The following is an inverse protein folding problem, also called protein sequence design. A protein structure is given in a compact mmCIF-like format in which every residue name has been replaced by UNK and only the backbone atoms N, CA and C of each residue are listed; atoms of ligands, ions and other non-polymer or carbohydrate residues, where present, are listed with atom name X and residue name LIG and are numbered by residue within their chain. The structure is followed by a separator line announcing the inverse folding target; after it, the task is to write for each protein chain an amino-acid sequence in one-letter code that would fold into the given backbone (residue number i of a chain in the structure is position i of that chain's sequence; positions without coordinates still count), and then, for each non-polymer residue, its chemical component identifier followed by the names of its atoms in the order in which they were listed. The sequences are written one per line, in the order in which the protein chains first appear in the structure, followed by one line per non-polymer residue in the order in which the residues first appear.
data_IF_402910117155
#
_entry.id   IF_402910117155
#
_cell.length_a   1.000
_cell.length_b   1.000
_cell.length_c   1.000
_cell.angle_alpha   90.00
_cell.angle_beta   90.00
_cell.angle_gamma   90.00
#
_symmetry.space_group_name_H-M   'P 1'
#
loop_
_entity.id
_entity.type
_entity.pdbx_description
1 polymer ?
#
# COMPACT_ATOMS: atom_id res chain seq x y z
N UNK A 1 3.67 -21.45 0.45
CA UNK A 1 3.42 -19.86 -0.29
C UNK A 1 2.08 -19.71 -0.39
N UNK A 2 1.45 -19.05 0.96
CA UNK A 2 0.15 -18.72 0.97
C UNK A 2 -0.30 -18.09 -0.34
N UNK A 3 -1.86 -18.83 -1.03
CA UNK A 3 -2.21 -18.48 -2.13
C UNK A 3 -2.98 -17.01 -1.89
N UNK A 4 -2.56 -16.63 -1.32
CA UNK A 4 -3.78 -15.09 -0.75
C UNK A 4 -2.99 -14.17 -0.53
N UNK A 5 -1.41 -14.30 -0.86
CA UNK A 5 -0.42 -13.23 -0.52
C UNK A 5 -0.20 -12.51 0.59
N UNK A 6 -0.45 -12.89 1.75
CA UNK A 6 -0.16 -12.55 2.89
C UNK A 6 1.16 -13.12 3.21
N UNK A 7 2.21 -12.47 4.00
CA UNK A 7 2.96 -13.25 4.48
C UNK A 7 3.23 -14.14 5.15
N UNK A 8 4.09 -15.45 4.45
CA UNK A 8 3.89 -16.73 5.55
C UNK A 8 4.44 -16.40 6.35
N UNK A 9 3.32 -17.23 7.78
CA UNK A 9 3.94 -16.95 9.20
C UNK A 9 3.73 -15.61 9.93
N UNK A 10 2.98 -14.60 9.40
CA UNK A 10 3.11 -13.40 10.03
C UNK A 10 1.53 -14.15 10.91
N UNK A 11 1.73 -14.19 12.64
CA UNK A 11 0.71 -14.11 13.43
C UNK A 11 -0.41 -13.22 13.70
N UNK A 12 -1.65 -13.44 13.43
CA UNK A 12 -2.74 -11.95 13.42
C UNK A 12 -2.72 -11.64 15.14
N UNK A 13 -3.07 -10.50 15.25
CA UNK A 13 -3.05 -10.11 16.52
C UNK A 13 -4.66 -10.21 16.82
N UNK A 14 -5.07 -9.86 18.04
CA UNK A 14 -6.73 -9.83 18.16
C UNK A 14 -7.10 -8.40 17.60
N UNK A 15 -8.52 -8.63 16.83
CA UNK A 15 -8.22 -7.28 16.02
C UNK A 15 -8.48 -7.09 14.33
N UNK A 16 -7.00 -7.87 14.14
CA UNK A 16 -6.30 -7.46 12.90
C UNK A 16 -7.28 -7.90 12.24
N UNK A 17 -7.12 -7.13 10.18
CA UNK A 17 -7.91 -7.68 9.47
C UNK A 17 -6.56 -8.29 8.59
N UNK A 18 -7.47 -9.02 7.68
CA UNK A 18 -6.35 -10.23 7.28
C UNK A 18 -7.17 -9.96 5.26
N UNK A 19 -6.85 -10.35 4.30
CA UNK A 19 -6.88 -11.20 3.16
C UNK A 19 -7.15 -12.81 3.44
N UNK A 20 -6.42 -13.33 4.26
CA UNK A 20 -6.36 -14.58 3.96
C UNK A 20 -7.71 -15.46 4.43
N UNK A 21 -8.26 -16.02 3.61
CA UNK A 21 -9.49 -16.55 4.05
C UNK A 21 -9.33 -17.81 4.12
N UNK A 22 -7.94 -18.65 4.85
CA UNK A 22 -8.10 -19.56 5.34
C UNK A 22 -7.24 -19.54 6.67
N UNK A 23 -7.23 -18.81 7.77
CA UNK A 23 -6.14 -18.61 8.66
C UNK A 23 -5.97 -19.93 9.59
N UNK A 24 -5.04 -20.32 9.71
CA UNK A 24 -4.43 -21.36 10.71
C UNK A 24 -4.52 -21.05 12.11
N UNK A 25 -4.81 -21.42 12.58
CA UNK A 25 -5.30 -21.27 14.00
C UNK A 25 -4.36 -22.80 15.06
N UNK A 26 -3.67 -22.66 15.56
CA UNK A 26 -2.44 -23.54 16.44
C UNK A 26 -2.38 -23.03 18.02
N UNK A 27 -2.10 -24.25 19.32
CA UNK A 27 -2.08 -24.03 20.14
C UNK A 27 -1.88 -25.59 20.58
N UNK A 28 -1.71 -25.22 21.96
CA UNK A 28 -1.16 -26.59 22.62
C UNK A 28 -2.25 -27.26 23.36
N UNK A 29 -2.51 -28.30 24.55
CA UNK A 29 -2.97 -28.58 25.25
C UNK A 29 -2.75 -30.58 25.59
N UNK A 30 -3.92 -31.01 26.16
CA UNK A 30 -3.77 -32.34 26.34
C UNK A 30 -3.48 -33.04 25.18
N UNK A 31 -2.47 -33.90 24.89
CA UNK A 31 -2.69 -34.92 24.21
C UNK A 31 -4.08 -35.91 24.05
N UNK A 32 -4.51 -36.35 22.67
CA UNK A 32 -5.46 -37.22 22.47
C UNK A 32 -7.19 -36.34 22.81
N UNK A 33 -7.21 -34.75 23.33
CA UNK A 33 -8.62 -34.15 23.39
C UNK A 33 -8.83 -33.60 21.84
N UNK A 34 -10.09 -33.25 21.83
CA UNK A 34 -10.09 -32.50 20.92
C UNK A 34 -10.51 -31.33 21.34
N UNK A 35 -9.71 -29.98 20.32
CA UNK A 35 -10.39 -28.74 19.97
C UNK A 35 -11.30 -28.43 19.39
N UNK A 36 -12.60 -27.84 20.15
CA UNK A 36 -13.50 -27.47 18.80
C UNK A 36 -13.87 -25.87 18.49
N UNK A 37 -13.40 -25.08 17.39
CA UNK A 37 -13.16 -23.89 16.87
C UNK A 37 -14.73 -23.30 16.82
N UNK A 38 -15.32 -21.99 17.53
CA UNK A 38 -16.40 -21.31 16.97
C UNK A 38 -16.34 -19.98 16.39
N UNK A 39 -16.98 -19.70 16.29
CA UNK A 39 -17.53 -18.07 15.66
C UNK A 39 -18.78 -17.68 16.66
N UNK A 40 -18.59 -17.01 17.09
CA UNK A 40 -19.64 -16.89 18.49
C UNK A 40 -20.29 -18.36 18.85
N UNK A 41 -21.31 -19.01 18.59
CA UNK A 41 -21.84 -19.68 19.20
C UNK A 41 -22.08 -20.81 17.75
N UNK A 42 -21.98 -20.27 16.83
CA UNK A 42 -21.30 -21.62 15.78
C UNK A 42 -19.92 -22.22 15.56
N UNK A 43 -19.97 -23.67 15.78
CA UNK A 43 -18.90 -24.59 15.20
C UNK A 43 -18.81 -24.65 13.88
N UNK A 44 -17.36 -24.04 13.90
CA UNK A 44 -16.95 -24.23 12.50
C UNK A 44 -15.74 -24.68 12.28
N UNK A 45 -15.38 -25.98 13.18
CA UNK A 45 -14.23 -26.71 13.13
C UNK A 45 -13.78 -27.10 14.11
N UNK A 46 -12.87 -28.14 14.17
CA UNK A 46 -12.18 -28.95 15.16
C UNK A 46 -10.77 -29.47 15.00
N UNK A 47 -9.80 -29.59 16.12
CA UNK A 47 -8.54 -30.35 15.65
C UNK A 47 -7.91 -31.29 16.84
N UNK A 48 -7.41 -32.53 16.41
CA UNK A 48 -7.48 -33.21 17.51
C UNK A 48 -5.76 -32.79 18.06
N UNK A 49 -5.39 -33.21 19.60
CA UNK A 49 -4.61 -32.62 20.10
C UNK A 49 -3.45 -34.20 20.52
N UNK A 50 -2.50 -33.54 19.10
CA UNK A 50 -1.44 -34.72 18.72
C UNK A 50 -0.71 -35.39 20.02
N UNK A 51 0.58 -35.99 19.67
CA UNK A 51 1.21 -36.97 20.87
C UNK A 51 2.11 -36.12 21.93
N UNK A 52 2.54 -35.13 21.04
CA UNK A 52 3.41 -33.74 21.78
C UNK A 52 2.41 -32.43 22.31
N UNK A 53 0.87 -32.59 22.14
CA UNK A 53 0.48 -31.71 22.91
C UNK A 53 -0.06 -30.62 22.15
N UNK A 54 0.02 -30.93 20.84
CA UNK A 54 0.24 -29.67 19.77
C UNK A 54 -1.00 -29.66 19.09
N UNK A 55 -2.00 -28.46 18.39
CA UNK A 55 -3.14 -28.90 17.53
C UNK A 55 -2.86 -27.81 16.51
N UNK A 56 -3.37 -27.82 14.99
CA UNK A 56 -3.51 -27.17 14.47
C UNK A 56 -4.70 -27.37 13.66
N UNK A 57 -5.24 -26.32 13.75
CA UNK A 57 -6.66 -26.31 12.46
C UNK A 57 -6.64 -24.74 11.23
N UNK A 58 -6.69 -25.23 10.00
CA UNK A 58 -6.98 -24.48 8.87
C UNK A 58 -8.64 -24.70 8.30
N UNK A 59 -9.42 -23.61 8.03
CA UNK A 59 -10.52 -23.94 7.48
C UNK A 59 -10.48 -24.81 5.95
N UNK A 60 -11.23 -25.52 5.88
CA UNK A 60 -11.29 -26.41 4.44
C UNK A 60 -12.21 -25.84 3.16
N UNK A 61 -12.53 -24.85 3.94
CA UNK A 61 -13.34 -24.02 3.45
C UNK A 61 -13.26 -22.55 3.45
N UNK A 62 -12.61 -21.68 2.54
CA UNK A 62 -12.72 -20.38 2.66
C UNK A 62 -13.84 -19.30 3.76
N UNK A 63 -12.87 -18.82 4.49
CA UNK A 63 -13.87 -17.81 4.99
C UNK A 63 -14.40 -16.62 4.63
N UNK A 64 -16.03 -16.57 4.23
CA UNK A 64 -16.19 -15.41 3.19
C UNK A 64 -15.85 -13.80 4.13
N UNK A 65 -15.54 -12.48 3.43
CA UNK A 65 -15.67 -11.40 3.87
C UNK A 65 -16.90 -11.12 5.25
N UNK A 66 -15.89 -10.71 6.25
CA UNK A 66 -16.71 -10.47 7.95
C UNK A 66 -15.77 -10.63 9.16
N UNK A 67 -16.11 -10.25 9.54
CA UNK A 67 -15.69 -10.04 11.46
C UNK A 67 -15.95 -12.02 11.87
N UNK A 68 -15.27 -12.28 12.60
CA UNK A 68 -14.91 -13.28 13.07
C UNK A 68 -14.73 -13.16 14.69
N UNK A 69 -15.43 -13.60 15.63
CA UNK A 69 -15.32 -14.17 17.07
C UNK A 69 -14.70 -15.66 17.21
N UNK A 70 -13.66 -15.72 17.52
CA UNK A 70 -13.18 -17.34 17.55
C UNK A 70 -13.01 -17.61 19.23
N UNK A 71 -13.70 -18.65 19.32
CA UNK A 71 -13.79 -18.97 20.94
C UNK A 71 -13.15 -20.61 20.68
N UNK A 72 -12.53 -20.91 21.50
CA UNK A 72 -12.45 -22.72 21.70
C UNK A 72 -12.59 -23.13 23.13
N UNK A 73 -13.68 -24.39 22.56
CA UNK A 73 -13.52 -25.59 23.78
C UNK A 73 -12.40 -26.70 23.65
N UNK A 74 -12.26 -27.18 24.38
CA UNK A 74 -11.67 -28.82 24.32
C UNK A 74 -12.87 -30.23 25.04
N UNK A 75 -12.90 -30.54 24.28
CA UNK A 75 -13.70 -32.22 24.58
C UNK A 75 -12.93 -33.19 24.83
N UNK A 76 -12.70 -33.85 26.47
CA UNK A 76 -12.22 -34.85 26.27
C UNK A 76 -12.34 -35.74 25.61
N UNK A 77 -10.97 -36.76 25.28
CA UNK A 77 -11.31 -38.14 24.69
C UNK A 77 -11.84 -39.05 25.62
N UNK A 78 -12.60 -38.80 26.60
CA UNK A 78 -13.48 -39.78 27.59
C UNK A 78 -14.87 -40.41 26.77
N UNK A 79 -15.37 -41.16 27.35
CA UNK A 79 -16.21 -41.65 26.86
C UNK A 79 -17.84 -40.94 27.59
N UNK A 80 -17.39 -39.79 28.28
CA UNK A 80 -18.87 -39.23 28.72
C UNK A 80 -18.93 -37.71 28.32
N UNK A 81 -18.16 -36.97 27.04
CA UNK A 81 -18.03 -35.96 26.18
C UNK A 81 -18.38 -34.50 26.71
N UNK A 82 -17.55 -34.81 27.78
CA UNK A 82 -17.32 -33.33 28.91
C UNK A 82 -16.65 -32.19 27.78
N UNK A 83 -17.07 -31.38 27.53
CA UNK A 83 -16.81 -30.37 26.99
C UNK A 83 -16.02 -28.87 28.22
N UNK A 84 -14.90 -28.62 27.75
CA UNK A 84 -14.40 -26.96 28.97
C UNK A 84 -15.30 -26.20 28.78
N UNK A 85 -15.09 -24.94 29.71
CA UNK A 85 -16.01 -23.38 29.82
C UNK A 85 -14.99 -22.76 28.33
N UNK A 86 -15.90 -22.13 27.39
CA UNK A 86 -14.67 -21.67 26.19
C UNK A 86 -14.03 -20.51 26.46
N UNK A 87 -12.65 -20.56 25.82
CA UNK A 87 -11.96 -19.60 26.17
C UNK A 87 -12.10 -18.07 25.76
N UNK A 88 -11.40 -17.02 26.12
CA UNK A 88 -11.37 -15.32 25.89
C UNK A 88 -11.49 -16.07 24.44
N UNK A 89 -12.41 -14.99 23.94
CA UNK A 89 -12.54 -14.77 21.82
C UNK A 89 -11.66 -14.39 21.61
N UNK A 90 -10.80 -14.45 20.42
CA UNK A 90 -10.06 -13.78 19.44
C UNK A 90 -10.87 -13.44 18.12
N UNK A 91 -11.16 -11.85 17.99
CA UNK A 91 -11.74 -11.07 16.93
C UNK A 91 -10.61 -11.40 15.95
N UNK A 92 -11.20 -11.89 14.49
CA UNK A 92 -10.26 -11.22 13.20
C UNK A 92 -11.27 -10.89 12.03
N UNK A 93 -10.58 -9.76 11.68
CA UNK A 93 -11.89 -9.32 10.35
C UNK A 93 -10.90 -10.03 8.62
N UNK A 94 -12.12 -10.67 8.20
CA UNK A 94 -11.40 -11.26 6.47
C UNK A 94 -12.01 -10.09 5.72
N UNK A 95 -10.92 -9.62 4.67
CA UNK A 95 -11.32 -8.51 3.86
C UNK A 95 -10.67 -8.71 2.85
N UNK A 96 -11.16 -9.25 1.40
CA UNK A 96 -10.70 -9.45 0.04
C UNK A 96 -11.16 -8.25 -1.19
N UNK A 97 -11.68 -7.72 -0.40
CA UNK A 97 -12.29 -6.22 -1.52
C UNK A 97 -10.71 -5.40 -2.01
N UNK A 98 -10.71 -4.93 -2.69
CA UNK A 98 -9.81 -4.14 -2.97
C UNK A 98 -9.90 -2.62 -3.07
N UNK A 99 -9.18 -1.78 -2.48
CA UNK A 99 -9.81 -0.48 -2.17
C UNK A 99 -10.12 0.53 -3.63
N UNK A 100 -10.96 1.29 -3.70
CA UNK A 100 -10.73 2.15 -4.83
C UNK A 100 -9.77 2.60 -5.33
N UNK A 101 -10.04 1.86 -6.69
CA UNK A 101 -8.84 3.32 -7.98
C UNK A 101 -8.42 4.60 -7.02
N UNK A 102 -7.06 4.99 -6.59
CA UNK A 102 -6.79 6.56 -6.54
C UNK A 102 -6.81 7.01 -8.00
N UNK A 103 -7.49 8.12 -7.96
CA UNK A 103 -7.44 9.56 -8.91
C UNK A 103 -6.32 9.70 -9.25
N UNK A 104 -5.91 10.39 -10.54
CA UNK A 104 -4.49 10.65 -11.19
C UNK A 104 -3.88 11.55 -9.85
N UNK A 105 -2.49 11.18 -9.73
CA UNK A 105 -1.84 12.03 -8.97
C UNK A 105 -1.76 13.71 -9.60
N UNK A 106 -1.86 14.57 -8.55
CA UNK A 106 -1.43 16.10 -8.85
C UNK A 106 -0.20 16.53 -8.22
N UNK A 107 0.63 17.21 -9.42
CA UNK A 107 1.88 17.45 -9.42
C UNK A 107 2.56 18.62 -9.06
N UNK A 108 2.53 19.24 -7.92
CA UNK A 108 3.08 20.65 -7.71
C UNK A 108 4.78 21.27 -8.03
N UNK A 109 5.03 22.34 -8.15
CA UNK A 109 6.19 22.35 -8.35
C UNK A 109 6.60 23.55 -7.14
N UNK A 110 7.65 23.39 -6.44
CA UNK A 110 7.81 24.21 -5.31
C UNK A 110 8.93 25.01 -5.38
N UNK A 111 9.88 25.17 -5.96
CA UNK A 111 11.25 25.66 -7.11
C UNK A 111 10.96 27.11 -7.34
N UNK A 112 11.25 27.93 -6.88
CA UNK A 112 11.20 29.59 -7.17
C UNK A 112 11.44 29.98 -9.05
N UNK A 113 10.44 30.63 -9.75
CA UNK A 113 10.73 31.13 -10.83
C UNK A 113 9.22 30.35 -11.35
N UNK A 114 9.15 29.22 -11.60
CA UNK A 114 7.90 28.49 -11.94
C UNK A 114 6.92 27.33 -10.61
N UNK A 115 5.98 28.47 -9.53
CA UNK A 115 5.83 27.88 -8.04
C UNK A 115 4.11 27.16 -8.95
N UNK A 116 3.75 25.95 -8.50
CA UNK A 116 2.26 25.94 -8.76
C UNK A 116 2.04 24.09 -9.59
N UNK A 117 0.80 24.33 -9.61
CA UNK A 117 0.64 22.70 -10.46
C UNK A 117 1.04 22.72 -11.87
N UNK A 118 1.81 21.38 -12.04
CA UNK A 118 2.32 21.37 -12.81
C UNK A 118 1.34 19.92 -14.11
N UNK A 119 0.90 20.72 -14.93
CA UNK A 119 -0.21 19.96 -15.52
C UNK A 119 0.39 18.90 -16.76
N UNK A 120 -0.03 17.73 -16.93
CA UNK A 120 -0.04 16.38 -17.54
C UNK A 120 0.54 17.11 -19.04
N UNK A 121 1.99 16.45 -19.44
CA UNK A 121 2.99 17.12 -20.77
C UNK A 121 3.49 18.53 -20.33
N UNK A 122 3.51 18.64 -18.95
CA UNK A 122 4.21 20.20 -18.76
C UNK A 122 5.36 19.60 -17.90
N UNK A 123 6.53 20.77 -18.44
CA UNK A 123 7.68 21.01 -17.36
C UNK A 123 8.19 21.59 -16.41
N UNK A 124 8.46 20.61 -15.42
CA UNK A 124 9.37 21.63 -14.24
C UNK A 124 11.03 21.57 -14.00
N UNK A 125 11.59 22.82 -13.27
CA UNK A 125 12.34 22.78 -13.09
C UNK A 125 12.69 22.27 -11.55
N UNK A 126 11.54 21.94 -11.07
CA UNK A 126 11.76 21.07 -9.92
C UNK A 126 12.14 19.59 -9.56
N UNK A 127 13.37 19.32 -9.07
CA UNK A 127 14.05 18.00 -8.82
C UNK A 127 13.34 17.06 -8.46
N UNK A 128 12.29 17.81 -7.04
CA UNK A 128 11.85 16.90 -6.27
C UNK A 128 10.18 17.28 -6.42
N UNK A 129 9.19 17.44 -6.96
CA UNK A 129 8.06 17.91 -7.49
C UNK A 129 7.21 17.08 -6.17
N UNK A 130 6.51 17.69 -5.42
CA UNK A 130 5.41 17.24 -4.68
C UNK A 130 4.47 16.54 -5.60
N UNK A 131 3.52 14.81 -5.10
CA UNK A 131 2.91 14.10 -5.52
C UNK A 131 1.72 14.22 -4.50
N UNK A 132 0.64 14.40 -4.51
CA UNK A 132 -0.67 15.05 -3.49
C UNK A 132 -1.67 14.20 -4.42
N UNK A 133 -2.71 13.60 -3.59
CA UNK A 133 -4.80 13.15 -4.39
C UNK A 133 -5.03 12.70 -3.10
N UNK A 134 -6.14 11.93 -3.43
CA UNK A 134 -7.28 11.72 -2.19
C UNK A 134 -7.58 10.30 -2.50
N UNK A 135 -7.71 9.65 -1.11
CA UNK A 135 -7.96 8.38 -0.47
C UNK A 135 -8.85 7.87 0.56
N UNK A 136 -8.95 6.49 0.54
CA UNK A 136 -9.28 6.08 2.33
C UNK A 136 -8.58 6.47 2.85
N UNK A 137 -9.07 6.90 3.96
CA UNK A 137 -8.70 7.04 5.39
C UNK A 137 -7.28 5.84 5.74
N UNK A 138 -6.35 5.55 6.20
CA UNK A 138 -5.47 4.97 6.51
C UNK A 138 -4.97 3.58 5.24
N UNK A 139 -5.16 4.09 4.10
CA UNK A 139 -5.00 3.11 3.16
C UNK A 139 -3.30 3.52 2.67
N UNK A 140 -2.53 2.82 2.19
CA UNK A 140 -1.27 3.07 1.63
C UNK A 140 -1.18 3.58 0.47
N UNK A 141 -0.73 4.67 0.02
CA UNK A 141 -0.63 5.09 -1.21
C UNK A 141 0.67 4.51 -1.50
N UNK A 142 1.17 3.49 -3.21
CA UNK A 142 2.68 3.37 -3.83
C UNK A 142 2.59 4.44 -4.53
N UNK A 143 3.61 5.03 -4.74
CA UNK A 143 3.79 5.75 -6.22
C UNK A 143 4.84 4.93 -7.02
N UNK A 144 4.39 5.17 -8.25
CA UNK A 144 5.18 4.63 -9.34
C UNK A 144 5.93 5.69 -10.23
N UNK A 145 6.74 5.86 -10.36
CA UNK A 145 7.73 6.32 -11.61
C UNK A 145 8.21 5.45 -12.92
N UNK A 146 7.43 5.76 -13.93
CA UNK A 146 8.02 5.16 -15.63
C UNK A 146 8.51 5.87 -15.77
N UNK A 147 10.07 6.11 -15.68
CA UNK A 147 11.10 7.02 -17.26
C UNK A 147 11.27 6.51 -17.82
N UNK A 148 10.48 7.45 -19.01
CA UNK A 148 10.92 7.28 -20.53
C UNK A 148 9.82 6.01 -21.14
N UNK A 149 10.43 5.01 -21.68
CA UNK A 149 10.09 3.82 -22.20
C UNK A 149 10.02 2.83 -20.88
N UNK A 150 10.57 2.64 -20.03
CA UNK A 150 11.25 2.46 -19.04
C UNK A 150 9.82 1.38 -18.53
N UNK A 151 10.18 0.52 -17.59
CA UNK A 151 8.85 0.25 -16.69
C UNK A 151 8.84 0.92 -15.22
N UNK A 152 7.44 0.69 -15.18
CA UNK A 152 7.08 1.48 -13.87
C UNK A 152 7.65 1.20 -12.62
N UNK A 153 8.40 1.85 -11.98
CA UNK A 153 9.07 1.64 -10.62
C UNK A 153 8.62 2.07 -9.41
N UNK A 154 7.97 1.35 -8.17
CA UNK A 154 7.88 2.01 -6.86
C UNK A 154 8.52 2.67 -6.31
N UNK A 155 8.63 4.51 -5.88
CA UNK A 155 9.55 5.38 -5.83
C UNK A 155 9.61 5.65 -4.23
N UNK A 156 8.19 5.10 -3.67
CA UNK A 156 7.62 5.44 -2.28
C UNK A 156 6.79 5.15 -2.29
N UNK A 157 6.17 5.53 -0.79
CA UNK A 157 4.80 5.61 -0.53
C UNK A 157 4.42 6.26 0.66
N UNK A 158 3.08 6.67 0.68
CA UNK A 158 2.11 7.47 2.11
C UNK A 158 1.17 6.91 2.26
N UNK A 159 0.78 7.17 3.75
CA UNK A 159 -0.17 6.68 4.07
C UNK A 159 -1.69 7.92 4.05
N UNK A 160 -2.93 7.64 3.85
CA UNK A 160 -4.02 8.14 3.66
C UNK A 160 -3.86 9.20 5.35
N UNK A 161 -4.02 10.20 5.16
CA UNK A 161 -4.67 11.29 6.36
C UNK A 161 -6.08 10.77 6.81
N UNK A 162 -6.08 11.10 7.79
CA UNK A 162 -7.83 11.21 8.49
C UNK A 162 -8.72 12.05 7.62
N UNK A 163 -8.02 12.63 6.89
CA UNK A 163 -9.44 13.43 6.33
C UNK A 163 -9.00 13.18 4.51
N UNK A 164 -8.82 12.36 4.41
CA UNK A 164 -8.69 11.74 2.65
C UNK A 164 -7.74 11.65 2.20
N UNK A 165 -6.70 12.69 2.58
CA UNK A 165 -5.64 13.63 1.60
C UNK A 165 -4.35 12.49 2.02
N UNK A 166 -3.54 12.64 0.72
CA UNK A 166 -2.21 12.13 0.83
C UNK A 166 -1.18 13.09 0.24
N UNK A 167 0.17 12.94 0.58
CA UNK A 167 1.03 13.96 -0.05
C UNK A 167 2.56 13.16 -0.12
N UNK A 168 3.11 13.00 -1.06
CA UNK A 168 4.63 12.26 -1.33
C UNK A 168 5.70 12.93 -2.05
N UNK A 169 6.59 13.18 -1.46
CA UNK A 169 8.08 13.99 -1.93
C UNK A 169 9.02 13.33 -2.53
N UNK A 170 9.74 13.08 -3.42
CA UNK A 170 10.86 11.92 -3.63
C UNK A 170 12.00 12.86 -2.58
N UNK A 171 12.56 11.57 -1.77
CA UNK A 171 13.79 11.67 -0.92
C UNK A 171 14.99 12.49 -1.83
N UNK A 172 15.40 12.55 -2.55
CA UNK A 172 16.31 12.63 -3.29
C UNK A 172 15.86 13.60 -4.75
N UNK A 173 16.74 14.14 -5.72
CA UNK A 173 16.33 14.75 -6.71
C UNK A 173 16.17 12.96 -7.89
N UNK A 174 15.31 13.35 -8.51
CA UNK A 174 14.92 12.99 -9.66
C UNK A 174 15.49 12.92 -10.78
N UNK A 175 15.67 12.25 -11.41
CA UNK A 175 16.51 12.41 -12.83
C UNK A 175 15.84 13.67 -13.63
N UNK A 176 17.07 13.90 -14.81
CA UNK A 176 16.29 14.68 -15.92
C UNK A 176 15.19 14.17 -17.36
N UNK A 177 14.39 14.36 -18.06
CA UNK A 177 13.32 14.17 -18.93
C UNK A 177 12.12 13.93 -18.45
N UNK A 178 11.62 12.74 -18.89
CA UNK A 178 10.27 12.53 -18.62
C UNK A 178 9.96 11.28 -17.74
N UNK A 179 8.99 11.93 -16.69
CA UNK A 179 8.39 10.68 -15.76
C UNK A 179 7.12 10.47 -16.17
N UNK A 180 6.32 9.39 -16.01
CA UNK A 180 5.01 9.13 -15.69
C UNK A 180 5.13 8.79 -14.52
N UNK A 181 4.08 9.08 -13.61
CA UNK A 181 3.76 9.06 -12.29
C UNK A 181 2.25 8.46 -12.28
N UNK A 182 2.31 7.35 -11.57
CA UNK A 182 0.82 6.29 -11.57
C UNK A 182 0.78 5.86 -9.95
N UNK A 183 -0.20 5.05 -9.19
CA UNK A 183 -0.56 5.61 -8.07
C UNK A 183 -1.10 3.68 -7.75
N UNK A 184 -0.82 3.14 -6.58
CA UNK A 184 -1.95 2.07 -5.80
C UNK A 184 -2.64 2.58 -4.52
N UNK A 185 -3.68 2.14 -4.00
CA UNK A 185 -4.13 2.17 -3.32
C UNK A 185 -4.00 0.29 -2.23
N UNK A 186 -3.37 0.40 -1.03
CA UNK A 186 -3.34 -0.56 -0.38
C UNK A 186 -3.89 -0.54 0.72
N UNK A 187 -4.60 -1.39 1.51
CA UNK A 187 -5.85 -1.27 2.93
C UNK A 187 -5.30 -2.46 3.87
N UNK A 188 -5.92 -2.25 4.87
CA UNK A 188 -5.14 -2.71 6.17
C UNK A 188 -5.12 -4.20 5.99
N UNK A 189 -6.11 -4.71 5.29
CA UNK A 189 -6.07 -6.18 4.47
C UNK A 189 -4.70 -6.89 3.79
N UNK A 190 -4.31 -5.55 3.16
CA UNK A 190 -3.51 -5.85 2.43
C UNK A 190 -3.86 -6.14 0.82
N UNK A 191 -5.66 -5.87 0.49
CA UNK A 191 -5.66 -6.08 -0.54
C UNK A 191 -4.99 -4.28 -1.50
N UNK A 192 -4.90 -4.97 -2.74
CA UNK A 192 -4.08 -3.88 -3.93
C UNK A 192 -4.90 -3.35 -4.82
N UNK A 193 -5.55 -1.62 -5.08
CA UNK A 193 -6.31 -1.52 -6.03
C UNK A 193 -5.59 -1.84 -7.48
N UNK A 194 -6.05 -1.54 -8.65
CA UNK A 194 -5.51 -1.12 -9.86
C UNK A 194 -5.16 0.19 -9.74
N UNK A 195 -3.96 0.26 -10.53
CA UNK A 195 -3.12 1.92 -10.79
C UNK A 195 -3.95 2.38 -11.08
N UNK A 196 -4.13 3.96 -10.52
CA UNK A 196 -4.38 5.04 -11.20
C UNK A 196 -4.00 5.72 -12.55
N UNK A 197 -4.76 6.53 -13.14
CA UNK A 197 -4.48 7.09 -14.63
C UNK A 197 -2.89 7.28 -14.11
N UNK A 198 -2.10 7.29 -15.16
CA UNK A 198 -1.13 8.49 -15.02
C UNK A 198 -0.91 10.24 -15.21
N UNK A 199 -0.10 10.51 -14.73
CA UNK A 199 0.04 11.70 -14.83
C UNK A 199 1.86 12.07 -15.61
N UNK A 200 2.27 12.77 -16.75
CA UNK A 200 3.36 12.66 -17.25
C UNK A 200 3.74 14.44 -17.19
N UNK A 201 5.11 14.21 -16.76
CA UNK A 201 5.85 15.54 -16.52
C UNK A 201 7.15 15.32 -17.20
N UNK A 202 7.53 16.38 -17.47
CA UNK A 202 8.67 16.59 -17.75
C UNK A 202 10.13 17.18 -16.81
N UNK A 203 11.44 16.60 -16.47
CA UNK A 203 12.46 17.40 -15.47
C UNK A 203 13.12 18.48 -16.16
N UNK A 204 13.26 19.22 -16.27
CA UNK A 204 14.09 19.89 -16.86
C UNK A 204 14.94 21.21 -15.77
N UNK A 205 16.15 20.75 -14.88
CA UNK A 205 16.65 21.76 -14.49
C UNK A 205 18.10 22.50 -14.91
N UNK A 206 18.21 22.49 -16.19
CA UNK A 206 19.10 22.74 -16.81
C UNK A 206 18.87 24.01 -17.20
N UNK A 207 19.87 25.07 -16.81
CA UNK A 207 20.02 26.49 -17.41
C UNK A 207 20.43 26.47 -18.99
N UNK A 208 19.63 27.11 -19.86
CA UNK A 208 19.88 27.79 -21.17
C UNK A 208 21.27 28.45 -21.01
N UNK A 209 22.33 27.81 -21.99
CA UNK A 209 23.40 28.45 -22.24
C UNK A 209 23.47 30.31 -22.42
N UNK A 210 24.61 30.41 -21.71
CA UNK A 210 25.07 32.17 -21.45
C UNK A 210 24.59 33.06 -23.15
N UNK A 211 23.96 33.78 -23.66
CA UNK A 211 24.23 34.10 -24.40
C UNK A 211 25.80 35.32 -25.13
N UNK A 212 26.09 35.14 -26.31
CA UNK A 212 27.11 36.10 -26.35
C UNK A 212 26.58 37.14 -27.33
N UNK A 213 27.56 38.07 -27.11
CA UNK A 213 27.40 39.16 -27.75
C UNK A 213 28.27 39.31 -28.91
N UNK A 214 27.95 38.94 -30.33
CA UNK A 214 28.94 38.70 -31.33
C UNK A 214 29.11 39.69 -32.40
N UNK A 215 28.30 40.74 -31.73
CA UNK A 215 29.03 42.26 -32.57
C UNK A 215 28.08 43.18 -32.00
N UNK A 216 28.58 44.34 -31.90
CA UNK A 216 28.29 45.84 -31.59
C UNK A 216 28.94 46.56 -32.39
N UNK A 217 27.47 46.82 -33.28
CA UNK A 217 27.63 48.32 -34.62
C UNK A 217 27.72 49.31 -33.68
N UNK A 218 29.01 49.66 -33.87
CA UNK A 218 28.97 51.19 -33.45
C UNK A 218 28.89 51.97 -34.36
N UNK A 219 27.88 53.40 -33.47
CA UNK A 219 27.40 54.39 -34.22
C UNK A 219 28.75 55.21 -34.37
N UNK A 220 28.63 55.48 -36.47
CA UNK A 220 29.75 56.37 -37.20
C UNK A 220 29.88 57.31 -36.52
N UNK A 221 31.11 57.41 -35.95
CA UNK A 221 31.74 58.54 -35.53
C UNK A 221 31.62 59.68 -36.89
N UNK A 222 30.80 60.21 -36.69
CA UNK A 222 30.28 61.78 -37.78
C UNK A 222 31.90 62.54 -38.15
N UNK A 223 33.00 62.07 -38.94
CA UNK A 223 33.75 62.56 -39.88
C UNK A 223 33.49 64.16 -39.97
N UNK A 224 33.78 65.01 -38.93
CA UNK A 224 34.21 66.21 -39.22
C UNK A 224 35.12 66.48 -40.61
N UNK A 225 34.50 66.69 -41.12
CA UNK A 225 35.15 67.33 -42.58
C UNK A 225 35.37 69.30 -42.62
N UNK A 226 36.68 69.43 -42.43
CA UNK A 226 36.97 70.54 -42.25
C UNK A 226 37.32 70.81 -43.87
#
# INVERSE_FOLDING_TARGET
VNPDGGTPGTALNPGETTRDTTPTLSGSGTPGDTVNIYDGDTKIGEAEIDGDGNWSWTPTTPLPDGTYDLSLTVTNQDSAGNESAPSTPVTITIDTDAPAQPGTPTVTDSVSQITGPVLDGESTNDPRPVLSGTGTPNDVITIYDQVGTGEPQAVGSVTVDGNGNWSWRPESNIGEGTHEYTATATDEAGNESVPSAGITITVDTLAPDTPVISDIAGAQNGGSTN
#
